data_IF_635343711186
#
_entry.id   IF_635343711186
#
_cell.length_a   1.000
_cell.length_b   1.000
_cell.length_c   1.000
_cell.angle_alpha   90.00
_cell.angle_beta   90.00
_cell.angle_gamma   90.00
#
_symmetry.space_group_name_H-M   'P 1'
#
loop_
_entity.id
_entity.type
_entity.pdbx_description
1 polymer ?
#
# COMPACT_ATOMS: atom_id res chain seq x y z
N UNK A 1 -22.82 -28.26 27.00
CA UNK A 1 -22.06 -28.44 25.34
C UNK A 1 -20.83 -27.96 25.11
N UNK A 2 -20.15 -28.91 25.01
CA UNK A 2 -18.43 -28.59 25.10
C UNK A 2 -17.90 -28.43 23.98
N UNK A 3 -17.71 -27.22 23.67
CA UNK A 3 -16.73 -26.86 22.14
C UNK A 3 -15.77 -27.57 21.93
N UNK A 4 -15.22 -28.44 21.67
CA UNK A 4 -13.86 -29.32 20.91
C UNK A 4 -13.07 -27.81 20.46
N UNK A 5 -12.08 -27.53 21.59
CA UNK A 5 -11.37 -26.18 21.19
C UNK A 5 -10.53 -26.87 19.91
N UNK A 6 -10.17 -28.01 19.87
CA UNK A 6 -9.14 -29.05 19.04
C UNK A 6 -9.98 -28.84 17.30
N UNK A 7 -10.86 -28.94 17.29
CA UNK A 7 -12.08 -29.16 16.45
C UNK A 7 -12.05 -27.53 16.19
N UNK A 8 -12.26 -26.47 16.63
CA UNK A 8 -12.73 -24.91 16.49
C UNK A 8 -11.13 -24.30 15.80
N UNK A 9 -9.71 -25.17 16.44
CA UNK A 9 -8.71 -23.85 16.08
C UNK A 9 -8.08 -25.30 14.78
N UNK A 10 -8.67 -26.25 14.37
CA UNK A 10 -8.10 -26.87 13.02
C UNK A 10 -9.18 -25.72 11.97
N UNK A 11 -10.38 -26.14 12.29
CA UNK A 11 -10.90 -25.35 11.41
C UNK A 11 -10.85 -23.74 11.10
N UNK A 12 -10.57 -22.95 12.00
CA UNK A 12 -10.38 -21.76 11.70
C UNK A 12 -8.66 -21.47 11.27
N UNK A 13 -8.26 -22.48 11.79
CA UNK A 13 -6.55 -22.78 11.36
C UNK A 13 -6.10 -22.61 9.67
N UNK A 14 -7.24 -23.66 9.08
CA UNK A 14 -7.61 -23.84 7.87
C UNK A 14 -8.43 -22.41 7.33
N UNK A 15 -9.58 -22.51 7.45
CA UNK A 15 -10.00 -21.39 6.73
C UNK A 15 -9.40 -19.75 6.89
N UNK A 16 -8.31 -19.43 7.34
CA UNK A 16 -7.63 -18.33 7.80
C UNK A 16 -6.02 -18.72 7.37
N UNK A 17 -6.23 -20.17 6.73
CA UNK A 17 -4.92 -20.40 5.99
C UNK A 17 -4.23 -20.04 4.66
N UNK A 18 -3.48 -19.21 4.06
CA UNK A 18 -3.47 -18.51 2.45
C UNK A 18 -3.49 -20.14 1.90
N UNK A 19 -4.32 -19.90 0.68
CA UNK A 19 -4.36 -20.96 -0.25
C UNK A 19 -2.66 -21.20 -1.22
N UNK A 20 -2.45 -22.15 -1.31
CA UNK A 20 -1.20 -22.15 -1.71
C UNK A 20 -1.37 -21.35 -3.53
N UNK A 21 -0.68 -20.40 -4.09
CA UNK A 21 -0.46 -19.83 -5.76
C UNK A 21 0.09 -20.95 -6.48
N UNK A 22 -1.12 -21.41 -7.28
CA UNK A 22 -0.72 -22.36 -8.43
C UNK A 22 -0.01 -21.48 -9.28
N UNK A 23 0.81 -21.84 -9.80
CA UNK A 23 1.82 -20.91 -10.64
C UNK A 23 1.28 -20.92 -12.24
N UNK A 24 0.69 -22.34 -12.71
CA UNK A 24 -0.31 -22.53 -13.92
C UNK A 24 -1.16 -20.97 -13.93
N UNK A 25 -1.88 -20.82 -12.71
CA UNK A 25 -3.08 -20.04 -12.31
C UNK A 25 -2.49 -18.30 -13.39
N UNK A 26 -1.49 -17.98 -12.57
CA UNK A 26 -0.78 -16.79 -12.99
C UNK A 26 -0.59 -16.95 -14.60
N UNK A 27 0.02 -17.76 -14.94
CA UNK A 27 0.50 -17.58 -16.42
C UNK A 27 -0.97 -18.00 -17.61
N UNK A 28 -1.95 -18.51 -17.28
CA UNK A 28 -3.37 -18.36 -17.48
C UNK A 28 -3.74 -16.77 -17.76
N UNK A 29 -3.82 -16.62 -16.27
CA UNK A 29 -4.31 -15.30 -15.82
C UNK A 29 -3.68 -14.00 -16.98
N UNK A 30 -2.53 -14.41 -16.96
CA UNK A 30 -1.22 -13.43 -17.98
C UNK A 30 -1.79 -13.59 -19.51
N UNK A 31 -2.19 -15.08 -19.96
CA UNK A 31 -2.69 -15.24 -21.15
C UNK A 31 -3.72 -14.68 -21.57
N UNK A 32 -4.55 -14.26 -20.94
CA UNK A 32 -5.63 -13.15 -21.08
C UNK A 32 -6.01 -11.62 -21.15
N UNK A 33 -4.12 -11.55 -20.99
CA UNK A 33 -4.26 -9.89 -20.91
C UNK A 33 -3.93 -9.55 -22.24
N UNK A 34 -5.26 -8.51 -22.80
CA UNK A 34 -4.50 -8.34 -24.17
C UNK A 34 -3.24 -7.60 -24.25
N UNK A 35 -2.94 -7.67 -26.11
CA UNK A 35 -1.65 -7.10 -26.51
C UNK A 35 -1.50 -6.25 -26.29
N UNK A 36 -3.17 -4.67 -26.36
CA UNK A 36 -3.21 -3.50 -26.36
C UNK A 36 -2.35 -2.70 -24.93
N UNK A 37 -2.75 -3.84 -23.50
CA UNK A 37 -2.60 -3.59 -22.23
C UNK A 37 -1.52 -4.15 -21.87
N UNK A 38 -0.44 -4.68 -22.13
CA UNK A 38 0.89 -4.90 -22.16
C UNK A 38 1.61 -3.90 -22.23
N UNK A 39 2.49 -3.65 -21.03
CA UNK A 39 3.55 -2.63 -20.95
C UNK A 39 4.50 -3.17 -22.20
N UNK A 40 4.94 -2.17 -23.20
CA UNK A 40 6.41 -2.38 -23.87
C UNK A 40 7.43 -2.77 -23.23
N UNK A 41 8.03 -3.35 -23.90
CA UNK A 41 9.47 -3.74 -23.43
C UNK A 41 10.29 -2.88 -23.19
N UNK A 42 10.00 -2.14 -24.14
CA UNK A 42 10.87 -0.37 -23.81
C UNK A 42 10.46 1.03 -23.24
N UNK A 43 9.56 0.40 -22.54
CA UNK A 43 8.69 1.11 -21.43
C UNK A 43 9.27 0.70 -20.10
N UNK A 44 9.58 -0.74 -20.26
CA UNK A 44 10.26 -1.36 -18.65
C UNK A 44 11.62 -0.58 -18.05
N UNK A 45 12.14 0.36 -18.77
CA UNK A 45 13.56 0.99 -18.74
C UNK A 45 12.75 2.21 -17.80
N UNK A 46 11.83 2.79 -18.67
CA UNK A 46 11.74 4.19 -17.82
C UNK A 46 10.70 3.97 -16.22
N UNK A 47 10.10 2.68 -16.14
CA UNK A 47 8.96 2.30 -15.12
C UNK A 47 10.68 2.23 -13.73
N UNK A 48 11.42 1.70 -14.42
CA UNK A 48 12.79 2.00 -13.34
C UNK A 48 13.19 2.68 -13.29
N UNK A 49 13.06 3.61 -13.47
CA UNK A 49 14.08 4.90 -13.84
C UNK A 49 14.24 5.69 -12.28
N UNK A 50 14.91 6.23 -11.80
CA UNK A 50 15.19 6.52 -10.08
C UNK A 50 14.36 7.60 -9.74
N UNK A 51 13.86 7.83 -8.92
CA UNK A 51 13.10 9.18 -8.59
C UNK A 51 13.84 10.08 -8.12
N UNK A 52 13.84 11.19 -8.33
CA UNK A 52 14.25 13.16 -8.42
C UNK A 52 12.71 13.56 -7.91
N UNK A 53 13.78 14.60 -7.29
CA UNK A 53 13.00 15.06 -6.38
C UNK A 53 11.81 16.15 -6.95
N UNK A 54 12.02 16.79 -8.02
CA UNK A 54 10.81 17.09 -8.66
C UNK A 54 9.61 16.13 -8.80
N UNK A 55 9.42 14.84 -9.08
CA UNK A 55 8.91 13.54 -9.29
C UNK A 55 7.75 13.89 -7.87
N UNK A 56 8.89 13.82 -6.44
CA UNK A 56 8.36 13.80 -5.59
C UNK A 56 7.00 14.35 -5.31
N UNK A 57 7.96 16.26 -5.53
CA UNK A 57 7.12 17.52 -4.93
C UNK A 57 6.01 17.35 -5.77
N UNK A 58 5.94 17.23 -7.34
CA UNK A 58 4.90 16.76 -8.27
C UNK A 58 3.84 15.61 -7.81
N UNK A 59 4.31 14.82 -7.15
CA UNK A 59 3.24 13.89 -6.11
C UNK A 59 2.28 14.77 -5.28
N UNK A 60 2.97 15.17 -4.30
CA UNK A 60 2.54 16.44 -3.24
C UNK A 60 1.41 16.95 -3.49
N UNK A 61 1.60 16.94 -4.83
CA UNK A 61 0.40 18.34 -5.45
C UNK A 61 -1.31 17.92 -4.79
N UNK A 62 -0.92 16.58 -5.29
CA UNK A 62 -2.71 15.78 -5.22
C UNK A 62 -2.64 15.78 -3.69
N UNK A 63 -2.41 15.65 -2.88
CA UNK A 63 -2.63 15.76 -1.49
C UNK A 63 -3.68 17.05 -1.24
N UNK A 64 -4.75 16.59 -0.55
CA UNK A 64 -6.34 17.23 -0.08
C UNK A 64 -5.69 17.60 1.28
N UNK A 65 -5.98 19.36 1.78
CA UNK A 65 -5.62 19.70 3.20
C UNK A 65 -6.92 18.73 4.22
N UNK A 66 -8.26 18.07 3.38
CA UNK A 66 -9.16 17.35 4.39
C UNK A 66 -8.95 16.19 4.25
N UNK A 67 -7.47 15.42 3.80
CA UNK A 67 -7.22 14.44 4.54
C UNK A 67 -6.88 13.97 5.77
N UNK A 68 -7.94 12.00 6.01
CA UNK A 68 -7.00 11.76 7.26
C UNK A 68 -6.02 11.67 7.61
N UNK A 69 -5.46 12.63 9.02
CA UNK A 69 -3.68 11.95 9.42
C UNK A 69 -3.60 10.86 9.90
N UNK A 70 -2.16 10.28 9.06
CA UNK A 70 -1.87 8.96 9.28
C UNK A 70 -1.23 9.00 10.58
N UNK A 71 -0.68 7.74 11.20
CA UNK A 71 -0.25 7.46 13.01
C UNK A 71 -0.22 8.73 13.19
N UNK A 72 0.79 9.50 12.66
CA UNK A 72 2.04 10.61 13.16
C UNK A 72 1.28 11.13 13.15
N UNK A 73 -0.37 11.72 13.33
CA UNK A 73 -0.84 12.40 12.87
C UNK A 73 -0.57 14.25 12.16
N UNK A 74 0.44 14.14 11.40
CA UNK A 74 0.77 14.62 10.00
C UNK A 74 -0.53 14.67 8.79
N UNK A 75 -0.49 15.65 8.14
CA UNK A 75 -1.05 15.84 7.15
C UNK A 75 -0.71 15.57 6.15
N UNK A 76 -0.89 15.09 4.78
CA UNK A 76 -0.09 14.74 3.44
C UNK A 76 0.41 15.83 2.87
N UNK A 77 -0.66 17.21 3.04
CA UNK A 77 -0.49 18.09 2.64
C UNK A 77 1.47 18.22 3.11
N UNK A 78 1.65 18.50 4.23
CA UNK A 78 3.14 18.39 5.21
C UNK A 78 4.25 18.41 4.40
N UNK A 79 3.60 17.16 3.01
CA UNK A 79 4.85 16.54 2.65
C UNK A 79 5.48 17.46 1.42
N UNK A 80 4.90 18.51 1.12
CA UNK A 80 5.56 19.84 0.26
C UNK A 80 6.18 20.18 0.63
N UNK A 81 5.85 20.44 1.92
CA UNK A 81 6.52 21.61 2.65
C UNK A 81 8.38 20.95 3.49
N UNK A 82 7.88 19.76 3.62
CA UNK A 82 9.08 18.98 4.03
C UNK A 82 10.25 18.81 3.04
N UNK A 83 9.86 18.43 1.58
CA UNK A 83 10.63 18.16 0.85
C UNK A 83 11.08 19.26 0.03
N UNK A 84 10.80 20.56 0.08
CA UNK A 84 11.52 21.85 0.11
C UNK A 84 13.05 21.71 0.61
N UNK A 85 13.23 20.88 1.98
CA UNK A 85 14.34 20.77 2.91
C UNK A 85 15.18 20.46 2.23
N UNK A 86 16.49 20.67 2.05
CA UNK A 86 17.15 20.08 0.88
C UNK A 86 17.87 18.63 1.70
N UNK A 87 18.06 18.63 3.42
CA UNK A 87 18.11 17.19 3.97
C UNK A 87 17.18 16.43 3.80
N UNK A 88 15.91 16.80 3.98
CA UNK A 88 15.05 15.92 3.97
C UNK A 88 14.41 15.57 2.43
N UNK A 89 14.43 16.51 1.50
CA UNK A 89 14.43 15.99 0.14
C UNK A 89 15.32 14.85 -0.12
N UNK A 90 16.60 15.06 0.20
CA UNK A 90 17.81 14.15 0.18
C UNK A 90 17.47 12.76 0.32
N UNK A 91 16.79 12.59 1.84
CA UNK A 91 16.78 11.82 2.24
C UNK A 91 15.01 10.67 1.85
N UNK A 92 14.18 11.45 1.62
CA UNK A 92 13.19 10.85 0.61
C UNK A 92 13.67 10.76 -0.71
N UNK A 93 14.23 11.43 -1.53
CA UNK A 93 14.67 10.85 -2.75
C UNK A 93 15.60 9.25 -2.35
N UNK A 94 16.71 9.49 -1.38
CA UNK A 94 17.38 8.11 -0.85
C UNK A 94 16.37 6.95 -0.97
N UNK A 95 15.05 7.11 0.21
CA UNK A 95 14.13 5.94 0.54
C UNK A 95 13.64 5.16 -0.72
N UNK A 96 12.92 6.63 -1.34
CA UNK A 96 12.17 5.83 -2.81
C UNK A 96 12.87 5.30 -3.14
N UNK A 97 14.24 5.22 -3.74
CA UNK A 97 15.02 4.58 -4.62
C UNK A 97 15.70 3.89 -3.92
N UNK A 98 15.58 3.20 -3.02
CA UNK A 98 16.16 2.34 -2.24
C UNK A 98 14.92 1.21 -2.34
N UNK A 99 14.08 1.65 -1.98
CA UNK A 99 12.42 0.89 -2.39
C UNK A 99 12.93 0.21 -3.87
N UNK A 100 12.60 1.46 -4.48
CA UNK A 100 12.41 0.99 -6.43
C UNK A 100 13.54 -0.18 -6.71
N UNK A 101 14.80 0.09 -5.99
CA UNK A 101 16.07 -0.87 -6.53
C UNK A 101 16.09 -1.76 -5.97
N UNK A 102 16.02 -2.33 -4.67
CA UNK A 102 16.46 -3.04 -3.82
C UNK A 102 15.41 -3.64 -3.02
N UNK A 103 14.26 -2.90 -2.93
CA UNK A 103 13.28 -3.81 -1.99
C UNK A 103 13.30 -3.61 -0.96
N UNK A 104 13.80 -2.22 -0.58
CA UNK A 104 13.52 -2.39 0.81
C UNK A 104 12.87 -1.09 1.68
N UNK A 105 11.87 -1.41 2.27
CA UNK A 105 10.35 -0.87 2.83
C UNK A 105 11.07 0.03 4.12
N UNK A 106 10.50 1.28 4.70
CA UNK A 106 10.72 1.86 5.74
C UNK A 106 9.14 0.66 6.76
N UNK A 107 9.93 0.26 7.60
CA UNK A 107 8.85 -0.71 8.45
C UNK A 107 7.37 0.08 9.23
N UNK A 108 7.29 1.23 8.52
CA UNK A 108 6.15 2.11 9.26
C UNK A 108 5.24 1.79 7.67
N UNK A 109 5.62 1.92 6.49
CA UNK A 109 5.14 1.23 5.28
C UNK A 109 4.07 -0.33 5.23
N UNK A 110 4.58 -0.81 5.62
CA UNK A 110 4.27 -2.04 6.18
C UNK A 110 3.12 -2.63 7.33
N UNK A 111 2.46 -1.12 7.51
CA UNK A 111 1.65 -0.99 8.80
C UNK A 111 0.53 -0.22 8.26
N UNK A 112 -0.89 -1.33 8.64
CA UNK A 112 -1.86 -0.50 8.20
C UNK A 112 -2.86 0.46 9.42
N UNK A 113 -3.00 1.31 9.05
CA UNK A 113 -4.09 1.46 10.44
C UNK A 113 -5.56 1.31 9.86
N UNK A 114 -6.57 0.70 10.56
CA UNK A 114 -7.54 0.30 10.04
C UNK A 114 -8.56 1.63 11.27
N UNK A 115 -9.34 2.37 10.86
CA UNK A 115 -9.70 3.38 11.22
C UNK A 115 -11.57 2.61 10.59
N UNK A 116 -12.05 2.22 11.68
CA UNK A 116 -13.99 1.92 11.01
C UNK A 116 -14.30 3.57 10.99
N UNK A 117 -14.77 4.02 9.37
CA UNK A 117 -15.97 4.84 9.68
C UNK A 117 -16.92 4.96 9.93
N UNK A 118 -17.96 5.24 10.70
CA UNK A 118 -19.45 5.22 10.70
C UNK A 118 -20.03 5.12 9.00
N UNK A 119 -20.63 4.22 8.54
CA UNK A 119 -21.95 4.81 7.25
C UNK A 119 -22.48 5.48 8.03
N UNK A 120 -23.07 6.18 7.13
CA UNK A 120 -24.23 7.81 7.53
C UNK A 120 -25.42 6.49 7.51
N UNK A 121 -25.82 5.31 7.84
CA UNK A 121 -27.07 4.72 8.38
C UNK A 121 -27.08 4.35 9.75
N UNK A 122 -27.86 5.23 10.62
CA UNK A 122 -28.76 5.40 11.52
C UNK A 122 -27.39 4.22 12.74
N UNK A 123 -27.04 5.08 13.98
CA UNK A 123 -26.03 4.87 14.37
C UNK A 123 -26.85 4.13 16.22
N UNK A 124 -28.01 3.71 15.59
CA UNK A 124 -29.19 3.64 16.67
C UNK A 124 -28.43 2.31 17.45
N UNK A 125 -27.73 0.89 16.56
CA UNK A 125 -27.73 -0.24 17.09
C UNK A 125 -25.89 -0.54 16.91
N UNK A 126 -25.19 0.76 17.45
CA UNK A 126 -24.28 0.25 17.60
C UNK A 126 -24.06 0.67 19.57
N UNK A 127 -24.53 0.32 19.89
CA UNK A 127 -24.34 0.53 21.56
C UNK A 127 -24.10 -0.80 21.81
N UNK A 128 -22.63 -0.83 22.87
CA UNK A 128 -22.18 -1.76 23.44
C UNK A 128 -22.60 -2.05 24.63
#
# INVERSE_FOLDING_TARGET
MMIDKSAASNYYGKLYSPDPVVPDSIDKLCETIPSTDVVPTDEHTALHSPFVITYLLSGTIRTKLQSSSDVDGLLYAILHVIFQHAKAAKLAVRVFNDELTSGIFPASWLKTCLRLLPKSVDLSDLKN
#
